data_IF_272425779947
#
_entry.id   IF_272425779947
#
_cell.length_a   1.000
_cell.length_b   1.000
_cell.length_c   1.000
_cell.angle_alpha   90.00
_cell.angle_beta   90.00
_cell.angle_gamma   90.00
#
_symmetry.space_group_name_H-M   'P 1'
#
loop_
_entity.id
_entity.type
_entity.pdbx_description
1 polymer ?
#
# COMPACT_ATOMS: atom_id res chain seq x y z
N UNK A 1 6.59 21.38 -2.23
CA UNK A 1 5.29 20.42 -2.06
C UNK A 1 4.52 20.95 -3.12
N UNK A 2 4.01 19.99 -4.00
CA UNK A 2 2.17 20.64 -4.76
C UNK A 2 1.12 20.59 -3.66
N UNK A 3 0.58 21.60 -3.87
CA UNK A 3 -0.80 21.23 -2.92
C UNK A 3 -1.78 20.31 -3.48
N UNK A 4 -1.76 19.24 -2.75
CA UNK A 4 -2.69 18.30 -2.73
C UNK A 4 -4.11 19.01 -2.98
N UNK A 5 -4.90 19.09 -3.96
CA UNK A 5 -5.86 19.71 -4.15
C UNK A 5 -6.88 18.55 -3.21
N UNK A 6 -7.50 19.17 -2.08
CA UNK A 6 -7.92 18.58 -1.26
C UNK A 6 -10.08 18.42 -1.46
N UNK A 7 -10.69 18.05 -1.96
CA UNK A 7 -11.74 17.87 -1.98
C UNK A 7 -12.53 16.50 -0.40
N UNK A 8 -13.30 17.46 0.15
CA UNK A 8 -13.63 16.52 0.88
C UNK A 8 -15.19 15.91 0.54
N UNK A 9 -14.96 14.76 0.98
CA UNK A 9 -15.77 13.58 0.76
C UNK A 9 -16.49 12.61 2.04
N UNK A 10 -17.67 12.53 1.87
CA UNK A 10 -18.81 11.44 2.89
C UNK A 10 -18.46 10.36 2.90
N UNK A 11 -17.77 9.33 3.55
CA UNK A 11 -17.89 7.93 3.40
C UNK A 11 -18.34 7.34 4.41
N UNK A 12 -19.34 6.28 4.12
CA UNK A 12 -19.52 4.95 5.29
C UNK A 12 -18.77 4.27 5.21
N UNK A 13 -18.05 4.03 6.53
CA UNK A 13 -16.98 2.74 7.33
C UNK A 13 -17.37 2.43 8.46
N UNK A 14 -16.91 1.25 8.55
CA UNK A 14 -16.82 0.38 9.59
C UNK A 14 -16.04 0.77 11.10
N UNK A 15 -16.51 1.54 11.86
CA UNK A 15 -16.05 2.06 12.98
C UNK A 15 -14.88 1.32 13.50
N UNK A 16 -15.40 0.25 13.94
CA UNK A 16 -14.64 -0.96 14.67
C UNK A 16 -12.90 -0.73 13.53
N UNK A 17 -13.31 -1.31 12.44
CA UNK A 17 -12.24 -1.49 11.68
C UNK A 17 -11.08 0.03 11.73
N UNK A 18 -11.96 0.94 11.49
CA UNK A 18 -11.37 2.39 11.40
C UNK A 18 -10.24 2.52 12.99
N UNK A 19 -10.96 2.04 13.84
CA UNK A 19 -10.28 2.03 15.18
C UNK A 19 -9.37 1.36 15.23
N UNK A 20 -9.33 0.04 14.75
CA UNK A 20 -8.10 -0.59 14.80
C UNK A 20 -7.27 -0.47 14.10
N UNK A 21 -7.33 0.71 12.57
CA UNK A 21 -6.50 0.92 12.15
C UNK A 21 -5.70 2.46 12.44
N UNK A 22 -6.59 2.92 13.28
CA UNK A 22 -5.83 4.31 14.15
C UNK A 22 -4.62 3.85 15.24
N UNK A 23 -4.96 2.46 15.73
CA UNK A 23 -3.95 2.16 16.33
C UNK A 23 -2.87 1.82 16.02
N UNK A 24 -2.95 0.97 14.66
CA UNK A 24 -2.00 0.81 13.96
C UNK A 24 -0.97 1.89 13.25
N UNK A 25 -1.74 3.04 12.88
CA UNK A 25 -1.37 4.14 12.22
C UNK A 25 -0.57 5.14 12.68
N UNK A 26 -1.51 5.17 14.48
CA UNK A 26 -0.76 6.22 15.27
C UNK A 26 -1.76 7.48 14.97
N UNK A 27 -2.21 7.25 14.14
CA UNK A 27 -3.41 8.35 14.19
C UNK A 27 -4.16 9.41 14.81
N UNK A 28 -4.63 10.47 15.05
CA UNK A 28 -5.62 11.53 16.09
C UNK A 28 -6.87 11.18 15.60
N UNK A 29 -7.40 10.95 14.08
CA UNK A 29 -8.69 11.08 14.03
C UNK A 29 -9.36 9.63 13.07
N UNK A 30 -10.24 9.46 13.06
CA UNK A 30 -11.01 8.98 11.78
C UNK A 30 -10.45 9.23 10.60
N UNK A 31 -10.84 10.40 10.22
CA UNK A 31 -10.35 11.24 8.80
C UNK A 31 -8.99 11.05 8.09
N UNK A 32 -8.14 11.14 9.19
CA UNK A 32 -6.73 11.13 9.15
C UNK A 32 -6.19 9.89 8.98
N UNK A 33 -7.08 8.96 10.09
CA UNK A 33 -6.71 7.66 9.71
C UNK A 33 -6.77 6.60 8.44
N UNK A 34 -8.68 7.35 7.75
CA UNK A 34 -8.53 6.85 6.78
C UNK A 34 -7.66 7.21 5.26
N UNK A 35 -7.39 8.86 5.55
CA UNK A 35 -6.41 9.39 4.31
C UNK A 35 -4.84 8.77 4.96
N UNK A 36 -4.34 8.34 5.46
CA UNK A 36 -3.11 7.36 5.66
C UNK A 36 -3.13 5.97 5.46
N UNK A 37 -4.50 5.44 5.26
CA UNK A 37 -4.76 4.38 5.14
C UNK A 37 -4.50 4.20 3.20
N UNK A 38 -5.54 4.72 3.02
CA UNK A 38 -5.45 5.22 1.53
C UNK A 38 -4.11 5.04 1.25
N UNK A 39 -3.34 6.36 1.36
CA UNK A 39 -2.23 7.04 1.20
C UNK A 39 -1.10 5.35 1.21
N UNK A 40 -1.06 4.96 2.19
CA UNK A 40 -0.64 3.77 2.66
C UNK A 40 -0.67 2.31 1.36
N UNK A 41 -1.83 2.36 0.69
CA UNK A 41 -2.29 1.39 0.20
C UNK A 41 -1.83 1.42 -1.27
N UNK A 42 -1.95 2.73 -1.99
CA UNK A 42 -1.28 3.54 -2.59
C UNK A 42 -0.02 3.16 -2.93
N UNK A 43 0.79 3.74 -2.01
CA UNK A 43 2.37 3.48 -2.09
C UNK A 43 2.69 1.84 -2.30
N UNK A 44 1.95 0.97 -1.29
CA UNK A 44 2.47 -0.72 -1.44
C UNK A 44 1.94 -0.95 -3.12
N UNK A 45 0.97 -0.63 -3.77
CA UNK A 45 0.45 -0.80 -5.16
C UNK A 45 1.92 -0.51 -6.34
N UNK A 46 2.22 0.93 -5.92
CA UNK A 46 2.97 1.22 -6.40
C UNK A 46 4.22 0.75 -6.43
N UNK A 47 4.92 0.10 -5.64
CA UNK A 47 5.85 -0.76 -4.74
C UNK A 47 5.48 -1.72 -5.36
N UNK A 48 4.86 -2.43 -5.72
CA UNK A 48 4.64 -3.72 -5.98
C UNK A 48 4.88 -3.81 -7.61
N UNK A 49 4.38 -2.45 -8.34
CA UNK A 49 4.32 -2.42 -9.11
C UNK A 49 6.16 -1.88 -9.89
N UNK A 50 6.02 -1.44 -9.18
CA UNK A 50 7.91 -0.95 -9.20
C UNK A 50 8.54 -2.36 -9.11
N UNK A 51 8.29 -3.44 -8.01
CA UNK A 51 8.92 -4.59 -8.23
C UNK A 51 8.69 -5.46 -9.16
N UNK A 52 7.46 -5.79 -10.13
CA UNK A 52 7.33 -6.49 -11.38
C UNK A 52 7.66 -5.78 -12.51
N UNK A 53 8.02 -4.55 -12.89
CA UNK A 53 8.94 -3.99 -13.85
C UNK A 53 10.36 -4.45 -13.56
N UNK A 54 10.93 -4.52 -12.37
CA UNK A 54 12.38 -4.50 -12.03
C UNK A 54 12.50 -6.44 -12.50
N UNK A 55 11.55 -6.95 -11.70
CA UNK A 55 11.26 -8.08 -12.34
C UNK A 55 11.73 -9.03 -13.95
N UNK A 56 10.70 -7.52 -14.86
CA UNK A 56 10.39 -7.89 -15.98
C UNK A 56 11.90 -7.57 -16.70
N UNK A 57 12.71 -6.29 -15.96
CA UNK A 57 13.68 -5.88 -17.08
C UNK A 57 15.23 -7.09 -16.34
N UNK A 58 14.55 -8.28 -15.66
CA UNK A 58 15.92 -8.87 -15.44
C UNK A 58 16.60 -8.29 -14.09
N UNK A 59 16.26 -7.28 -13.49
CA UNK A 59 16.99 -6.59 -12.36
C UNK A 59 16.93 -7.14 -11.16
N UNK A 60 15.43 -7.69 -10.69
CA UNK A 60 14.94 -8.91 -9.71
C UNK A 60 14.90 -9.74 -9.98
N UNK A 61 15.66 -10.99 -9.31
CA UNK A 61 15.67 -12.69 -9.40
C UNK A 61 14.69 -13.14 -7.80
N UNK A 62 13.30 -13.75 -8.80
CA UNK A 62 12.79 -14.09 -7.77
C UNK A 62 13.11 -15.58 -7.29
N UNK A 63 14.41 -15.44 -6.41
CA UNK A 63 14.89 -16.83 -5.94
C UNK A 63 13.74 -17.58 -5.00
N UNK A 64 12.64 -17.79 -4.90
CA UNK A 64 11.41 -18.69 -4.16
C UNK A 64 11.69 -19.22 -5.24
N UNK A 65 11.14 -18.63 -6.82
CA UNK A 65 11.18 -19.45 -8.11
C UNK A 65 12.01 -20.34 -8.24
N UNK A 66 13.53 -19.86 -8.05
CA UNK A 66 14.76 -20.50 -8.68
C UNK A 66 14.59 -22.37 -8.55
N UNK A 67 14.34 -22.24 -7.21
CA UNK A 67 14.25 -24.37 -7.22
C UNK A 67 13.32 -25.11 -8.01
N UNK A 68 12.83 -24.26 -8.77
CA UNK A 68 11.57 -25.27 -9.62
C UNK A 68 12.50 -25.36 -10.76
N UNK A 69 13.61 -25.04 -11.18
CA UNK A 69 13.93 -25.07 -12.44
C UNK A 69 15.47 -26.13 -12.37
N UNK A 70 16.11 -25.85 -11.06
CA UNK A 70 17.00 -26.63 -11.04
C UNK A 70 17.25 -28.29 -11.08
N UNK A 71 15.96 -29.09 -11.52
CA UNK A 71 15.24 -30.38 -11.28
C UNK A 71 14.83 -30.49 -12.60
N UNK A 72 15.67 -30.05 -13.61
CA UNK A 72 15.41 -30.90 -14.69
C UNK A 72 16.60 -31.23 -15.78
#
# INVERSE_FOLDING_TARGET
MGTARMARVNLIVDKASVGKLRKLLGTHSDSETVRAAVEHRLASLHALDALRRLQGIGKLEDVFRRDVRTRG
#
